data_IF_213134913322
#
_entry.id   IF_213134913322
#
_cell.length_a   1.000
_cell.length_b   1.000
_cell.length_c   1.000
_cell.angle_alpha   90.00
_cell.angle_beta   90.00
_cell.angle_gamma   90.00
#
_symmetry.space_group_name_H-M   'P 1'
#
loop_
_entity.id
_entity.type
_entity.pdbx_description
1 polymer ?
#
# COMPACT_ATOMS: atom_id res chain seq x y z
N UNK A 1 3.92 -31.50 15.54
CA UNK A 1 3.95 -29.90 16.10
C UNK A 1 4.74 -29.24 14.85
N UNK A 2 3.85 -28.16 14.36
CA UNK A 2 4.47 -27.86 13.25
C UNK A 2 5.25 -26.22 13.88
N UNK A 3 6.64 -26.41 13.75
CA UNK A 3 7.67 -25.43 13.99
C UNK A 3 6.90 -24.15 13.80
N UNK A 4 6.84 -23.02 14.47
CA UNK A 4 6.57 -21.66 14.21
C UNK A 4 8.16 -20.99 13.82
N UNK A 5 7.96 -20.53 12.84
CA UNK A 5 9.11 -19.89 12.77
C UNK A 5 8.95 -18.43 12.53
N UNK A 6 9.41 -17.66 13.33
CA UNK A 6 9.34 -16.14 13.53
C UNK A 6 10.30 -15.59 12.83
N UNK A 7 10.09 -14.62 12.05
CA UNK A 7 10.93 -13.34 11.38
C UNK A 7 11.92 -12.54 12.50
N UNK A 8 13.13 -11.83 11.91
CA UNK A 8 14.00 -11.17 12.22
C UNK A 8 13.68 -10.01 12.85
N UNK A 9 13.30 -9.30 13.77
CA UNK A 9 13.49 -7.65 13.69
C UNK A 9 14.40 -7.03 12.99
N UNK A 10 14.27 -6.22 12.12
CA UNK A 10 15.16 -4.98 11.64
C UNK A 10 14.78 -3.74 12.14
N UNK A 11 15.55 -2.70 12.63
CA UNK A 11 15.26 -1.66 12.75
C UNK A 11 15.45 -0.53 12.05
N UNK A 12 14.25 0.22 12.33
CA UNK A 12 14.20 1.86 11.40
C UNK A 12 15.37 2.45 11.46
N UNK A 13 16.04 2.71 10.49
CA UNK A 13 16.80 3.96 10.01
C UNK A 13 16.50 4.54 8.75
N UNK A 14 16.45 6.04 9.31
CA UNK A 14 16.45 6.62 8.27
C UNK A 14 17.09 6.77 7.13
N UNK A 15 17.03 6.98 5.94
CA UNK A 15 18.02 7.14 4.75
C UNK A 15 18.67 8.30 5.37
N UNK A 16 20.01 8.26 5.99
CA UNK A 16 21.29 9.45 6.36
C UNK A 16 21.07 10.03 4.36
N UNK A 17 21.09 10.89 4.23
CA UNK A 17 21.08 12.27 3.22
C UNK A 17 20.21 12.07 2.06
N UNK A 18 18.28 12.24 2.42
CA UNK A 18 18.03 12.64 1.49
C UNK A 18 17.72 13.55 0.62
N UNK A 19 18.61 14.52 1.04
CA UNK A 19 18.85 15.80 0.53
C UNK A 19 17.45 16.70 0.88
N UNK A 20 16.73 16.28 1.74
CA UNK A 20 15.30 16.79 1.84
C UNK A 20 15.88 18.05 3.38
N UNK A 21 16.02 19.03 3.35
CA UNK A 21 15.77 20.01 4.76
C UNK A 21 15.11 19.65 5.74
N UNK A 22 15.52 19.14 6.41
CA UNK A 22 15.35 18.90 7.81
C UNK A 22 14.26 20.03 8.46
N UNK A 23 14.53 21.08 8.41
CA UNK A 23 13.28 22.30 8.83
C UNK A 23 13.16 23.16 7.79
N UNK A 24 11.18 23.49 7.64
CA UNK A 24 10.86 24.28 7.08
C UNK A 24 10.93 25.26 7.47
N UNK A 25 11.17 27.17 6.48
CA UNK A 25 10.12 28.04 7.65
C UNK A 25 8.76 28.25 7.45
N UNK A 26 8.27 28.98 7.91
CA UNK A 26 6.71 29.36 7.65
C UNK A 26 6.25 29.86 6.19
N UNK A 27 7.43 29.83 5.68
CA UNK A 27 6.69 30.43 4.87
C UNK A 27 6.59 29.61 3.28
N UNK A 28 5.51 29.15 2.82
CA UNK A 28 5.39 28.34 1.53
C UNK A 28 6.45 27.98 0.49
N UNK A 29 6.81 26.67 0.53
CA UNK A 29 8.09 26.81 -0.20
C UNK A 29 8.26 26.97 -1.81
N UNK A 30 8.93 27.22 -2.06
CA UNK A 30 9.48 28.04 -3.66
C UNK A 30 9.35 27.01 -4.52
N UNK A 31 8.40 25.71 -4.65
CA UNK A 31 8.20 24.92 -5.18
C UNK A 31 6.84 24.81 -5.38
N UNK A 32 5.89 26.01 -5.82
CA UNK A 32 4.88 25.81 -6.14
C UNK A 32 4.71 26.64 -7.29
N UNK A 33 6.32 27.37 -8.09
CA UNK A 33 6.35 28.04 -8.88
C UNK A 33 6.63 27.36 -10.23
N UNK A 34 7.04 26.12 -10.39
CA UNK A 34 7.69 25.44 -11.73
C UNK A 34 7.18 24.49 -12.21
N UNK A 35 5.30 24.08 -12.44
CA UNK A 35 4.68 23.54 -13.39
C UNK A 35 3.45 24.35 -14.15
N UNK A 36 3.85 24.67 -15.41
CA UNK A 36 2.45 25.76 -15.81
C UNK A 36 1.68 25.04 -16.62
N UNK A 37 1.14 23.93 -16.32
CA UNK A 37 0.46 22.99 -16.69
C UNK A 37 -1.27 22.84 -15.96
N UNK A 38 -1.30 23.31 -15.38
CA UNK A 38 -2.51 23.65 -14.42
C UNK A 38 -2.64 22.18 -13.16
N UNK A 39 -1.70 21.48 -12.97
CA UNK A 39 -1.62 20.94 -12.21
C UNK A 39 -1.01 21.06 -10.52
N UNK A 40 -2.12 21.06 -9.59
CA UNK A 40 -1.59 21.44 -8.41
C UNK A 40 -0.80 20.04 -7.59
N UNK A 41 0.60 20.19 -7.60
CA UNK A 41 1.54 19.60 -7.06
C UNK A 41 0.62 19.11 -5.74
N UNK A 42 0.64 17.32 -5.64
CA UNK A 42 0.19 16.66 -4.62
C UNK A 42 1.24 15.84 -3.45
N UNK A 43 1.09 15.69 -2.46
CA UNK A 43 2.30 14.39 -1.81
C UNK A 43 1.08 13.55 -1.85
N UNK A 44 2.04 12.63 -2.47
CA UNK A 44 1.87 11.34 -2.10
C UNK A 44 2.61 10.00 -1.37
N UNK A 45 1.96 9.19 -0.82
CA UNK A 45 2.76 8.58 0.21
C UNK A 45 2.27 7.26 -0.56
N UNK A 46 3.41 6.43 -0.84
CA UNK A 46 3.63 4.85 -1.54
C UNK A 46 4.29 4.07 -0.85
N UNK A 47 3.53 3.20 -0.17
CA UNK A 47 4.14 1.75 0.69
C UNK A 47 4.14 0.86 -1.03
N UNK A 48 5.62 0.13 -0.15
CA UNK A 48 5.81 -0.57 -1.04
C UNK A 48 6.33 -0.03 -2.25
N UNK A 49 7.25 0.67 -1.91
CA UNK A 49 7.30 1.46 -3.62
C UNK A 49 8.86 1.63 -3.81
N UNK A 50 9.47 0.54 -3.33
CA UNK A 50 10.85 0.33 -3.55
C UNK A 50 11.58 -0.53 -5.39
N UNK A 51 10.08 -1.38 -5.44
CA UNK A 51 10.31 -2.05 -6.88
C UNK A 51 8.65 -2.33 -7.43
N UNK A 52 8.90 -2.76 -8.91
CA UNK A 52 7.45 -2.98 -9.23
C UNK A 52 6.41 -2.12 -9.46
N UNK A 53 5.41 -2.38 -8.99
CA UNK A 53 4.15 -1.44 -9.36
C UNK A 53 3.89 -0.06 -8.53
N UNK A 54 4.77 0.02 -7.19
CA UNK A 54 4.97 0.97 -6.45
C UNK A 54 6.11 2.11 -6.96
N UNK A 55 7.02 1.23 -7.46
CA UNK A 55 8.07 2.36 -7.78
C UNK A 55 8.03 2.67 -9.57
N UNK A 56 7.23 1.90 -10.46
CA UNK A 56 6.56 2.28 -11.41
C UNK A 56 5.47 3.62 -11.45
N UNK A 57 4.95 3.64 -10.35
CA UNK A 57 4.03 4.84 -9.86
C UNK A 57 4.45 5.60 -9.04
N UNK A 58 5.44 5.57 -8.86
CA UNK A 58 6.38 7.04 -8.09
C UNK A 58 7.33 7.87 -8.90
N UNK A 59 7.87 6.62 -10.26
CA UNK A 59 7.88 7.31 -11.13
C UNK A 59 7.10 7.97 -11.74
N UNK A 60 6.22 7.80 -12.42
CA UNK A 60 5.16 8.65 -13.17
C UNK A 60 4.80 9.58 -12.46
N UNK A 61 4.22 9.60 -11.02
CA UNK A 61 3.47 10.92 -10.35
C UNK A 61 4.66 11.99 -9.83
N UNK A 62 5.88 11.20 -9.69
CA UNK A 62 7.17 12.36 -10.05
C UNK A 62 6.91 13.40 -11.72
N UNK A 63 7.04 12.15 -12.38
CA UNK A 63 7.07 12.95 -13.81
C UNK A 63 6.07 13.81 -14.13
N UNK A 64 5.02 13.46 -13.14
CA UNK A 64 3.78 14.74 -13.32
C UNK A 64 3.55 15.92 -12.46
N UNK A 65 4.72 15.61 -11.56
CA UNK A 65 5.39 17.16 -10.85
C UNK A 65 4.92 16.73 -9.46
N UNK A 66 4.59 15.56 -8.77
CA UNK A 66 3.76 15.51 -7.39
C UNK A 66 5.02 15.02 -6.58
N UNK A 67 4.94 15.40 -5.52
CA UNK A 67 6.09 15.44 -4.17
C UNK A 67 5.48 13.46 -3.78
N UNK A 68 6.39 12.93 -3.96
CA UNK A 68 6.73 11.73 -4.04
C UNK A 68 6.71 10.72 -2.90
N UNK A 69 6.45 10.29 -1.42
CA UNK A 69 7.49 9.52 -0.71
C UNK A 69 7.16 8.00 -1.08
N UNK A 70 8.81 7.41 -1.27
CA UNK A 70 8.63 5.97 -1.40
C UNK A 70 8.54 5.03 -0.17
N UNK A 71 7.91 4.29 0.22
CA UNK A 71 8.18 3.57 1.43
C UNK A 71 8.78 2.31 0.88
N UNK A 72 9.56 1.64 1.10
CA UNK A 72 10.38 -0.08 1.00
C UNK A 72 11.08 -0.36 2.15
N UNK A 73 10.36 -1.83 2.30
CA UNK A 73 11.27 -2.64 3.02
C UNK A 73 12.58 -2.63 3.19
N UNK A 74 13.50 -2.16 2.08
CA UNK A 74 14.85 -2.92 2.03
C UNK A 74 15.33 -0.97 1.95
N UNK A 75 16.64 -0.31 2.83
CA UNK A 75 17.14 0.83 2.52
C UNK A 75 17.46 0.90 1.50
N UNK A 76 18.60 -0.19 0.98
CA UNK A 76 19.52 -0.05 -0.51
C UNK A 76 18.41 0.18 -1.55
N UNK A 77 17.40 -0.67 -1.66
CA UNK A 77 16.44 -0.78 -2.93
C UNK A 77 15.50 0.78 -2.64
N UNK A 78 15.33 1.33 -1.39
CA UNK A 78 14.78 2.24 -1.48
C UNK A 78 15.68 3.09 -1.69
N UNK A 79 16.91 3.71 -1.75
CA UNK A 79 17.35 4.48 -2.16
C UNK A 79 17.88 4.32 -3.36
N UNK A 80 18.18 3.21 -3.90
CA UNK A 80 18.37 3.33 -5.11
C UNK A 80 17.60 3.43 -6.11
N UNK A 81 15.92 3.32 -5.82
CA UNK A 81 14.85 3.82 -6.50
C UNK A 81 14.73 5.43 -6.31
N UNK A 82 15.48 5.88 -5.59
CA UNK A 82 14.86 7.49 -5.34
C UNK A 82 16.24 7.99 -6.41
N UNK A 83 16.99 7.01 -6.33
CA UNK A 83 18.49 7.79 -7.35
C UNK A 83 17.99 7.56 -8.39
N UNK A 84 17.42 6.38 -9.07
CA UNK A 84 17.00 6.02 -10.11
C UNK A 84 15.66 7.56 -10.89
N UNK A 85 14.72 7.68 -10.01
CA UNK A 85 13.70 8.53 -10.70
C UNK A 85 14.53 9.97 -10.51
N UNK A 86 15.45 10.24 -9.69
CA UNK A 86 16.12 11.63 -9.77
C UNK A 86 17.49 12.00 -11.15
N UNK A 87 17.70 10.49 -11.50
CA UNK A 87 19.06 10.62 -12.38
C UNK A 87 17.91 10.69 -13.84
N UNK A 88 16.91 10.00 -13.97
CA UNK A 88 15.56 10.50 -15.09
C UNK A 88 14.80 11.82 -14.99
N UNK A 89 14.72 12.33 -13.86
CA UNK A 89 14.03 13.91 -13.60
C UNK A 89 14.80 14.22 -12.22
N UNK A 90 15.62 15.60 -12.96
CA UNK A 90 16.47 16.24 -12.07
C UNK A 90 15.88 16.61 -10.98
N UNK A 91 14.40 17.39 -11.46
CA UNK A 91 13.79 17.99 -10.42
C UNK A 91 12.94 17.57 -9.71
N UNK A 92 12.55 16.11 -9.80
CA UNK A 92 11.73 15.64 -9.15
C UNK A 92 11.37 15.62 -7.34
N UNK A 93 10.62 15.96 -6.83
CA UNK A 93 10.19 15.98 -5.66
C UNK A 93 9.87 14.50 -5.07
N UNK A 94 11.20 13.54 -4.80
CA UNK A 94 11.20 12.75 -4.10
C UNK A 94 11.99 11.76 -2.75
N UNK A 95 11.46 11.26 -2.35
CA UNK A 95 12.24 10.88 -1.19
C UNK A 95 11.52 9.37 -0.67
N UNK A 96 12.81 8.58 0.20
CA UNK A 96 12.25 7.53 0.48
C UNK A 96 12.56 7.28 2.63
N UNK A 97 11.45 5.76 2.64
CA UNK A 97 11.46 6.02 3.71
C UNK A 97 11.47 4.65 4.30
N UNK A 98 12.11 3.87 5.42
CA UNK A 98 12.09 2.51 4.89
C UNK A 98 11.25 2.07 6.46
N UNK A 99 10.33 0.78 5.93
CA UNK A 99 9.97 0.37 6.62
C UNK A 99 9.24 -0.95 6.31
N UNK A 100 9.53 -2.13 7.51
CA UNK A 100 8.47 -3.72 7.07
C UNK A 100 7.33 -3.14 7.77
N UNK A 101 6.34 -3.82 6.74
CA UNK A 101 5.12 -3.93 7.32
C UNK A 101 4.87 -5.04 8.16
N UNK A 102 5.24 -6.14 8.12
CA UNK A 102 5.47 -6.61 9.11
C UNK A 102 5.37 -6.72 10.32
N UNK A 103 6.17 -5.63 10.74
CA UNK A 103 6.69 -4.99 11.76
C UNK A 103 5.36 -4.01 12.30
N UNK A 104 4.61 -4.00 12.99
CA UNK A 104 3.74 -3.09 13.63
C UNK A 104 4.46 -1.94 14.43
N UNK A 105 5.30 -1.78 15.12
CA UNK A 105 6.60 -0.78 15.65
C UNK A 105 7.15 -0.18 14.76
N UNK A 106 7.62 -0.64 13.68
CA UNK A 106 8.06 0.17 12.69
C UNK A 106 7.38 1.01 11.80
N UNK A 107 5.50 0.66 11.52
CA UNK A 107 4.73 1.12 11.13
C UNK A 107 4.25 2.73 12.07
N UNK A 108 3.94 2.00 13.33
CA UNK A 108 3.95 3.77 14.27
C UNK A 108 5.55 4.33 13.88
N UNK A 109 6.17 4.26 14.00
CA UNK A 109 7.57 4.88 13.52
C UNK A 109 7.51 5.35 11.99
N UNK A 110 7.30 5.16 11.26
CA UNK A 110 6.33 5.69 10.29
C UNK A 110 5.61 6.18 10.31
N UNK A 111 4.71 6.35 10.68
CA UNK A 111 3.19 7.23 10.52
C UNK A 111 3.47 8.27 11.45
N UNK A 112 4.68 8.55 12.75
CA UNK A 112 4.84 9.54 13.28
C UNK A 112 6.00 10.31 12.44
N UNK A 113 6.66 9.64 11.54
CA UNK A 113 7.81 10.43 10.68
C UNK A 113 6.99 11.25 9.88
N UNK A 114 6.06 10.45 9.13
CA UNK A 114 5.20 11.04 8.03
C UNK A 114 4.42 12.44 8.83
N UNK A 115 3.81 12.10 10.04
CA UNK A 115 2.99 13.45 10.84
C UNK A 115 4.22 14.68 11.21
N UNK A 116 5.00 14.10 10.87
CA UNK A 116 6.11 15.25 11.73
C UNK A 116 6.47 16.10 10.48
N UNK A 117 6.70 15.54 9.04
CA UNK A 117 7.73 15.86 8.24
C UNK A 117 6.58 16.25 7.59
N UNK A 118 4.81 15.56 6.85
CA UNK A 118 4.47 16.10 5.72
C UNK A 118 3.29 16.93 6.68
N UNK A 119 3.51 17.81 5.94
CA UNK A 119 1.95 19.05 6.61
C UNK A 119 0.67 18.42 5.95
N UNK A 120 0.92 17.92 4.66
CA UNK A 120 -0.56 17.17 3.76
C UNK A 120 0.26 15.86 3.19
N UNK A 121 -1.18 15.09 3.19
CA UNK A 121 -1.07 13.83 2.75
C UNK A 121 -2.51 14.17 1.47
N UNK A 122 -2.28 14.18 0.61
CA UNK A 122 -3.49 14.33 -0.67
C UNK A 122 -3.45 12.66 -1.13
N UNK A 123 -2.41 11.60 -1.04
CA UNK A 123 -3.08 9.95 -1.39
C UNK A 123 -2.17 9.23 -0.71
N UNK A 124 -2.73 8.39 -0.01
CA UNK A 124 -2.12 6.89 0.74
C UNK A 124 -2.03 6.06 -0.24
N UNK A 125 -1.22 5.55 -1.02
CA UNK A 125 -1.48 4.45 -1.74
C UNK A 125 -0.79 3.18 -0.64
N UNK A 126 -1.63 2.74 -0.38
CA UNK A 126 -1.47 0.97 0.69
C UNK A 126 -1.32 -0.28 -0.21
N UNK A 127 0.30 -0.12 -1.34
CA UNK A 127 0.26 -0.84 -1.84
C UNK A 127 1.57 -1.90 -1.47
N UNK A 128 2.10 -1.53 -0.13
CA UNK A 128 2.73 -3.27 0.17
C UNK A 128 1.87 -4.34 0.42
N UNK A 129 3.02 -5.56 0.13
CA UNK A 129 2.18 -6.63 -0.23
C UNK A 129 3.49 -7.67 -0.31
N UNK A 130 3.35 -9.11 -0.03
CA UNK A 130 3.70 -9.89 -0.15
C UNK A 130 3.27 -11.46 0.15
N UNK A 131 4.23 -12.69 -0.64
CA UNK A 131 3.54 -13.87 -0.33
C UNK A 131 4.43 -14.79 0.15
N UNK A 132 4.20 -15.72 1.13
CA UNK A 132 4.91 -16.13 2.24
C UNK A 132 3.89 -18.11 2.02
N UNK A 133 5.30 -18.70 1.47
CA UNK A 133 4.87 -20.01 1.00
C UNK A 133 4.82 -20.54 2.50
N UNK A 134 4.83 -20.14 3.28
CA UNK A 134 4.82 -21.17 4.90
C UNK A 134 3.99 -20.18 5.72
N UNK A 135 3.37 -20.47 6.90
CA UNK A 135 2.68 -19.97 8.12
C UNK A 135 3.82 -19.31 8.85
N UNK A 136 4.13 -17.92 8.80
CA UNK A 136 5.14 -17.49 9.39
C UNK A 136 4.38 -17.17 10.75
N UNK A 137 4.85 -16.32 11.45
CA UNK A 137 4.66 -15.63 12.61
C UNK A 137 5.30 -13.81 12.45
N UNK A 138 4.89 -12.96 12.59
CA UNK A 138 5.93 -11.62 13.03
C UNK A 138 6.17 -12.01 14.61
N UNK A 139 7.00 -10.77 14.15
CA UNK A 139 7.10 -10.51 15.67
C UNK A 139 6.20 -10.75 17.03
N UNK A 140 5.17 -9.89 16.45
CA UNK A 140 4.08 -9.88 17.55
C UNK A 140 2.99 -11.01 17.60
N UNK A 141 3.77 -12.23 16.50
CA UNK A 141 2.54 -13.45 16.62
C UNK A 141 1.77 -13.14 15.33
N UNK A 142 1.70 -12.06 14.39
CA UNK A 142 0.75 -12.28 13.51
C UNK A 142 1.00 -12.78 12.50
N UNK A 143 0.42 -13.61 11.28
CA UNK A 143 -0.05 -14.51 10.36
C UNK A 143 1.13 -13.05 9.60
N UNK A 144 2.05 -13.28 8.32
CA UNK A 144 2.91 -12.68 8.09
C UNK A 144 2.76 -11.95 6.69
N UNK A 145 1.64 -13.12 5.96
CA UNK A 145 1.22 -12.49 4.52
C UNK A 145 -0.14 -11.59 5.23
N UNK A 146 -0.89 -11.63 5.97
CA UNK A 146 -1.96 -10.76 6.62
C UNK A 146 -1.34 -9.06 7.22
N UNK A 147 -0.59 -10.06 8.27
CA UNK A 147 0.28 -8.26 8.80
C UNK A 147 0.91 -7.61 7.44
N UNK A 148 1.89 -8.31 6.37
CA UNK A 148 2.26 -7.36 5.24
C UNK A 148 1.11 -6.96 4.34
N UNK A 149 0.39 -7.64 3.92
CA UNK A 149 -0.68 -7.04 3.05
C UNK A 149 -2.16 -6.24 3.77
N UNK A 150 -2.36 -6.18 5.23
CA UNK A 150 -3.22 -5.92 5.29
C UNK A 150 -2.88 -4.85 6.78
N UNK A 151 -2.60 -5.65 7.73
CA UNK A 151 -2.30 -4.88 9.22
C UNK A 151 -1.73 -3.97 9.29
N UNK A 152 -0.32 -3.79 8.76
CA UNK A 152 0.46 -2.63 8.19
C UNK A 152 -0.03 -1.70 7.88
N UNK A 153 -0.85 -1.97 6.30
CA UNK A 153 -1.58 -0.82 5.66
C UNK A 153 -2.74 0.11 6.79
N UNK A 154 -3.75 -1.14 7.37
CA UNK A 154 -4.57 -0.52 7.96
C UNK A 154 -4.04 0.22 9.07
N UNK A 155 -3.02 0.01 10.02
CA UNK A 155 -2.45 0.85 11.13
C UNK A 155 -1.72 2.03 10.61
N UNK A 156 -1.44 2.11 9.49
CA UNK A 156 -0.96 3.23 8.75
C UNK A 156 -1.91 3.94 8.70
N UNK A 157 -2.93 3.52 8.18
CA UNK A 157 -4.05 4.45 7.50
C UNK A 157 -5.01 4.91 8.85
N UNK A 158 -5.24 4.26 9.37
CA UNK A 158 -5.79 4.43 10.83
C UNK A 158 -4.95 5.67 11.75
N UNK A 159 -3.49 5.46 11.83
CA UNK A 159 -2.95 6.64 12.61
C UNK A 159 -2.23 7.89 11.63
N UNK A 160 -2.81 7.68 10.55
CA UNK A 160 -2.84 9.14 9.68
C UNK A 160 -4.08 9.68 8.67
N UNK A 161 -5.40 8.76 10.04
CA UNK A 161 -6.41 9.13 9.30
C UNK A 161 -7.04 10.72 9.84
N UNK A 162 -6.92 11.48 10.66
CA UNK A 162 -6.97 12.85 10.63
C UNK A 162 -5.80 13.43 9.87
N UNK A 163 -4.54 13.49 9.63
CA UNK A 163 -3.82 13.98 8.46
C UNK A 163 -4.23 13.66 6.88
N UNK A 164 -5.39 12.83 6.66
CA UNK A 164 -5.75 13.06 5.51
C UNK A 164 -7.04 13.69 5.83
N UNK A 165 -8.16 13.45 6.50
CA UNK A 165 -8.77 14.02 6.73
C UNK A 165 -8.52 15.62 6.87
N UNK A 166 -7.67 16.14 7.05
CA UNK A 166 -7.30 17.50 7.54
C UNK A 166 -6.65 18.08 6.05
N UNK A 167 -6.18 17.00 5.16
CA UNK A 167 -5.89 17.34 4.14
C UNK A 167 -6.82 16.95 2.60
N UNK A 168 -8.28 17.27 2.97
CA UNK A 168 -9.25 17.23 2.32
C UNK A 168 -9.04 17.92 0.94
N UNK A 169 -9.80 17.94 -0.17
CA UNK A 169 -9.64 16.39 -0.84
C UNK A 169 -8.70 15.40 -0.88
N UNK A 170 -8.59 14.14 -0.16
CA UNK A 170 -7.56 13.34 -0.27
C UNK A 170 -8.38 11.90 -0.65
N UNK A 171 -7.56 10.89 -0.77
CA UNK A 171 -7.96 9.64 -1.19
C UNK A 171 -6.79 8.72 -0.66
N UNK A 172 -7.35 7.21 -0.32
CA UNK A 172 -7.01 6.29 0.11
C UNK A 172 -6.89 5.41 -1.02
N UNK A 173 -5.60 4.64 -1.66
CA UNK A 173 -5.25 3.82 -2.50
C UNK A 173 -5.15 2.27 -1.98
N UNK A 174 -6.10 1.27 -2.33
CA UNK A 174 -5.56 0.14 -1.54
C UNK A 174 -5.69 -1.08 -2.69
N UNK A 175 -4.40 -1.42 -3.02
CA UNK A 175 -4.25 -2.67 -3.67
C UNK A 175 -4.33 -4.06 -3.58
N UNK A 176 -5.51 -4.17 -4.37
CA UNK A 176 -6.07 -5.64 -3.75
C UNK A 176 -4.81 -6.63 -5.44
N UNK A 177 -6.58 -7.54 -5.27
CA UNK A 177 -5.80 -8.64 -6.64
C UNK A 177 -7.35 -9.25 -6.47
N UNK A 178 -7.22 -9.94 -8.04
CA UNK A 178 -8.29 -10.61 -8.82
C UNK A 178 -8.42 -11.75 -7.71
N UNK A 179 -7.51 -12.14 -6.64
CA UNK A 179 -7.62 -13.28 -5.61
C UNK A 179 -8.34 -13.23 -4.77
N UNK A 180 -8.74 -11.96 -4.70
CA UNK A 180 -10.04 -11.67 -3.39
C UNK A 180 -11.28 -12.20 -3.79
N UNK A 181 -11.32 -12.80 -5.25
CA UNK A 181 -12.89 -13.34 -5.57
C UNK A 181 -12.70 -14.76 -4.91
N UNK A 182 -11.92 -15.50 -4.07
CA UNK A 182 -11.65 -16.64 -3.54
C UNK A 182 -10.80 -16.64 -2.46
N UNK A 183 -11.34 -15.30 -1.43
CA UNK A 183 -10.97 -15.13 0.13
C UNK A 183 -12.04 -15.36 0.46
N UNK A 184 -12.05 -15.28 1.65
CA UNK A 184 -12.80 -16.24 3.10
C UNK A 184 -12.52 -15.55 3.76
N UNK A 185 -13.52 -14.51 4.66
CA UNK A 185 -13.00 -14.02 6.16
C UNK A 185 -13.51 -14.98 7.25
N UNK A 186 -12.75 -16.04 8.06
CA UNK A 186 -13.09 -16.81 8.80
C UNK A 186 -12.32 -15.94 9.69
N UNK A 187 -13.35 -15.63 10.72
CA UNK A 187 -12.51 -14.66 11.79
C UNK A 187 -12.31 -15.30 13.22
N UNK A 188 -12.72 -16.53 13.10
CA UNK A 188 -12.38 -17.75 14.38
C UNK A 188 -10.59 -17.87 13.85
N UNK A 189 -10.47 -17.87 12.64
CA UNK A 189 -9.46 -18.14 12.42
C UNK A 189 -8.42 -17.64 11.64
N UNK A 190 -8.95 -16.46 11.37
CA UNK A 190 -8.55 -14.88 10.46
C UNK A 190 -7.08 -14.68 10.08
N UNK A 191 -5.99 -15.49 10.61
CA UNK A 191 -4.69 -15.47 10.87
C UNK A 191 -3.85 -16.87 10.44
N UNK A 192 -4.96 -18.03 9.97
CA UNK A 192 -4.96 -19.85 9.37
C UNK A 192 -3.94 -20.22 10.39
N UNK A 193 -3.97 -20.07 11.34
CA UNK A 193 -3.12 -21.01 12.67
C UNK A 193 -3.86 -22.49 12.57
N UNK A 194 -4.59 -22.71 11.45
CA UNK A 194 -5.06 -23.68 11.26
C UNK A 194 -5.25 -24.35 9.99
N UNK A 195 -4.48 -24.83 8.94
CA UNK A 195 -4.90 -25.27 7.48
C UNK A 195 -4.56 -24.08 6.23
N UNK A 196 -3.03 -23.87 6.91
CA UNK A 196 -2.33 -22.31 6.11
C UNK A 196 -2.03 -23.10 4.68
N UNK A 197 -2.78 -22.24 3.68
CA UNK A 197 -2.20 -22.57 2.38
C UNK A 197 -1.82 -21.62 1.51
N UNK A 198 -0.60 -21.10 1.25
CA UNK A 198 -0.17 -19.82 0.55
C UNK A 198 -0.95 -18.91 -0.41
N UNK A 199 -2.31 -19.19 -0.89
CA UNK A 199 -2.91 -18.85 -1.67
C UNK A 199 -4.11 -18.95 -1.01
N UNK A 200 -4.58 -19.47 0.03
CA UNK A 200 -5.62 -19.30 0.72
C UNK A 200 -5.34 -18.29 1.81
N UNK A 201 -4.02 -18.13 2.57
CA UNK A 201 -3.38 -16.83 2.63
C UNK A 201 -3.81 -15.36 2.25
N UNK A 202 -2.97 -15.78 1.09
CA UNK A 202 -3.24 -14.64 0.00
C UNK A 202 -4.50 -13.60 -0.31
N UNK A 203 -4.99 -14.81 -0.83
CA UNK A 203 -6.72 -14.34 -1.15
C UNK A 203 -7.37 -13.47 -0.18
N UNK A 204 -7.06 -14.33 1.30
CA UNK A 204 -7.45 -13.54 1.79
C UNK A 204 -7.00 -12.27 2.54
N UNK A 205 -5.92 -11.99 2.55
CA UNK A 205 -5.04 -10.89 2.56
C UNK A 205 -5.73 -9.55 1.68
N UNK A 206 -6.15 -10.47 0.59
CA UNK A 206 -6.47 -9.31 -0.49
C UNK A 206 -8.17 -8.85 -0.49
N UNK A 207 -9.04 -9.95 0.04
CA UNK A 207 -10.23 -9.84 0.31
C UNK A 207 -10.27 -8.45 1.73
N UNK A 208 -9.51 -8.79 2.63
CA UNK A 208 -9.90 -8.07 3.90
C UNK A 208 -9.26 -6.30 3.07
N UNK A 209 -8.26 -6.43 2.19
CA UNK A 209 -8.00 -4.86 1.79
C UNK A 209 -9.12 -4.25 0.85
N UNK A 210 -10.05 -5.22 0.10
CA UNK A 210 -11.25 -4.70 -0.10
C UNK A 210 -12.55 -4.57 0.83
N UNK A 211 -12.50 -5.49 1.59
CA UNK A 211 -13.63 -4.69 2.58
C UNK A 211 -13.16 -3.82 3.22
N UNK A 212 -12.02 -3.81 3.47
CA UNK A 212 -11.46 -1.76 4.62
C UNK A 212 -11.70 -0.84 3.88
N UNK A 213 -11.29 -1.03 2.19
CA UNK A 213 -11.58 0.33 1.00
C UNK A 213 -12.82 0.32 1.38
N UNK A 214 -13.75 -0.38 1.26
CA UNK A 214 -15.79 -0.19 1.46
C UNK A 214 -15.85 0.11 3.07
N UNK A 215 -14.91 -0.14 3.65
CA UNK A 215 -15.43 0.28 5.25
C UNK A 215 -15.25 1.61 5.69
N UNK A 216 -13.66 2.34 4.56
CA UNK A 216 -13.74 3.42 4.60
C UNK A 216 -14.21 4.36 3.93
N UNK A 217 -14.55 4.05 3.14
CA UNK A 217 -15.97 5.13 1.86
C UNK A 217 -16.68 5.40 2.81
N UNK A 218 -17.38 4.19 3.91
CA UNK A 218 -18.90 4.50 4.40
C UNK A 218 -18.35 5.35 5.89
N UNK A 219 -17.44 5.09 6.54
CA UNK A 219 -16.54 5.75 7.85
C UNK A 219 -16.14 7.52 7.87
N UNK A 220 -16.04 7.46 6.36
CA UNK A 220 -15.54 8.84 6.04
C UNK A 220 -16.27 9.50 5.24
N UNK A 221 -17.28 8.97 4.98
CA UNK A 221 -18.08 9.86 4.11
C UNK A 221 -18.69 11.48 4.57
N UNK A 222 -18.61 12.51 3.87
CA UNK A 222 -18.96 13.84 4.58
C UNK A 222 -17.56 14.37 4.88
N UNK A 223 -16.20 13.85 4.76
CA UNK A 223 -15.07 14.51 5.18
C UNK A 223 -14.27 14.78 4.10
N UNK A 224 -14.91 14.43 2.67
CA UNK A 224 -13.89 14.75 1.55
C UNK A 224 -12.46 13.37 1.35
N UNK A 225 -12.47 12.56 2.07
CA UNK A 225 -11.77 11.69 1.82
C UNK A 225 -12.51 10.36 1.32
N UNK A 226 -11.44 9.67 -0.07
CA UNK A 226 -12.16 8.85 -0.82
C UNK A 226 -11.45 7.55 -0.50
N UNK A 227 -11.42 6.31 -0.44
CA UNK A 227 -11.52 5.29 -0.51
C UNK A 227 -11.48 3.88 -1.33
N UNK A 228 -10.74 4.06 -2.23
CA UNK A 228 -10.87 2.46 -2.98
C UNK A 228 -10.00 1.39 -3.32
N UNK A 229 -10.00 0.57 -3.50
CA UNK A 229 -9.11 -0.86 -3.86
C UNK A 229 -9.64 -1.18 -5.55
N UNK A 230 -8.02 -1.75 -5.99
CA UNK A 230 -7.78 -2.11 -7.39
C UNK A 230 -7.17 -3.60 -7.09
N UNK A 231 -7.11 -4.26 -8.25
CA UNK A 231 -6.37 -4.75 -9.07
C UNK A 231 -5.72 -4.60 -10.11
N UNK A 232 -4.10 -4.27 -9.52
CA UNK A 232 -3.30 -3.94 -10.52
C UNK A 232 -3.04 -4.89 -11.94
N UNK A 233 -3.66 -5.97 -12.10
CA UNK A 233 -3.14 -6.81 -13.24
C UNK A 233 -2.35 -8.11 -12.47
N UNK A 234 -2.42 -8.90 -13.66
CA UNK A 234 -1.33 -9.81 -12.94
C UNK A 234 0.36 -9.31 -13.82
N UNK A 235 0.78 -9.08 -12.79
CA UNK A 235 2.48 -8.30 -12.87
C UNK A 235 3.51 -9.24 -12.61
N UNK A 236 4.38 -8.86 -13.80
CA UNK A 236 5.35 -9.63 -13.68
C UNK A 236 6.84 -8.95 -12.26
N UNK A 237 6.28 -9.19 -10.83
CA UNK A 237 6.63 -8.42 -9.93
C UNK A 237 7.46 -9.50 -9.06
N UNK A 238 8.36 -9.29 -8.30
CA UNK A 238 9.08 -10.16 -7.36
C UNK A 238 8.14 -10.28 -6.02
N UNK A 239 6.83 -10.46 -5.64
CA UNK A 239 5.63 -10.74 -4.75
C UNK A 239 6.22 -11.92 -4.59
N UNK A 240 6.37 -13.33 -5.80
CA UNK A 240 6.45 -14.38 -5.65
C UNK A 240 7.62 -15.16 -4.97
N UNK A 241 8.53 -14.04 -4.95
CA UNK A 241 10.05 -14.49 -4.33
C UNK A 241 10.23 -15.75 -2.92
N UNK A 242 8.89 -15.79 -2.07
CA UNK A 242 8.74 -16.38 -1.23
C UNK A 242 7.87 -17.54 -1.50
N UNK A 243 7.52 -17.67 -2.87
CA UNK A 243 7.05 -18.94 -3.07
C UNK A 243 7.80 -20.42 -3.65
N UNK A 244 7.52 -21.54 -3.04
CA UNK A 244 8.04 -22.41 -3.63
C UNK A 244 8.65 -22.86 -4.72
N UNK A 245 10.41 -23.49 -4.75
CA UNK A 245 10.79 -23.24 -6.09
C UNK A 245 9.49 -24.43 -7.24
N UNK A 246 9.05 -25.51 -7.09
CA UNK A 246 7.82 -26.22 -7.65
C UNK A 246 7.16 -25.15 -8.42
N UNK A 247 6.41 -24.34 -8.25
CA UNK A 247 5.55 -23.07 -8.47
C UNK A 247 6.08 -22.03 -9.54
N UNK A 248 7.65 -22.58 -9.54
CA UNK A 248 8.58 -21.45 -10.49
C UNK A 248 7.91 -21.95 -12.03
N UNK A 249 7.66 -23.31 -12.55
CA UNK A 249 7.68 -23.54 -13.87
C UNK A 249 6.10 -23.10 -14.55
N UNK A 250 5.16 -23.15 -12.94
CA UNK A 250 3.93 -22.69 -13.41
C UNK A 250 3.54 -21.38 -13.94
N UNK A 251 4.41 -20.67 -13.12
CA UNK A 251 4.58 -19.01 -13.16
C UNK A 251 5.31 -18.67 -14.57
N UNK A 252 6.17 -19.78 -14.87
CA UNK A 252 6.97 -19.31 -16.32
C UNK A 252 6.25 -19.39 -17.32
N UNK A 253 4.74 -19.78 -17.34
CA UNK A 253 4.48 -20.46 -18.39
C UNK A 253 3.14 -19.47 -18.16
N UNK A 254 2.85 -18.59 -16.90
CA UNK A 254 1.43 -17.69 -16.51
C UNK A 254 2.27 -16.33 -17.18
N UNK A 255 3.78 -15.70 -17.20
CA UNK A 255 4.23 -15.30 -17.64
C UNK A 255 4.40 -14.68 -19.29
N UNK A 256 4.23 -15.57 -20.09
CA UNK A 256 3.88 -15.62 -21.09
C UNK A 256 2.55 -15.17 -21.87
N UNK A 257 1.98 -15.57 -21.03
CA UNK A 257 0.46 -15.00 -21.57
C UNK A 257 -0.44 -14.05 -20.81
N UNK A 258 -0.29 -13.48 -19.81
CA UNK A 258 -1.21 -12.54 -19.16
C UNK A 258 -0.69 -11.56 -18.36
N UNK A 259 0.57 -11.07 -18.55
CA UNK A 259 1.26 -10.81 -17.42
C UNK A 259 1.79 -9.24 -18.25
N UNK A 260 1.10 -8.03 -17.43
CA UNK A 260 1.43 -6.91 -17.70
C UNK A 260 2.92 -6.54 -17.20
N UNK A 261 3.13 -5.10 -17.77
CA UNK A 261 4.35 -4.75 -17.42
C UNK A 261 4.18 -3.97 -15.97
N UNK A 262 5.21 -3.92 -14.86
CA UNK A 262 5.10 -3.15 -13.94
C UNK A 262 4.62 -1.05 -14.18
N UNK A 263 4.86 -1.35 -15.21
CA UNK A 263 4.70 0.13 -15.41
C UNK A 263 3.34 0.48 -16.17
N UNK A 264 2.46 -0.19 -16.43
CA UNK A 264 1.35 -0.75 -16.89
C UNK A 264 0.30 -0.65 -15.21
N UNK A 265 0.79 -1.66 -14.23
CA UNK A 265 0.18 -1.77 -12.77
C UNK A 265 0.59 -0.47 -12.68
N UNK A 266 1.46 0.15 -12.31
CA UNK A 266 1.78 1.89 -11.79
C UNK A 266 0.92 2.54 -12.73
N UNK A 267 0.68 3.00 -13.62
CA UNK A 267 -0.28 3.33 -14.37
C UNK A 267 -1.55 3.38 -13.96
N UNK A 268 -2.37 2.27 -13.18
CA UNK A 268 -3.43 1.79 -12.73
C UNK A 268 -3.33 2.78 -11.44
N UNK A 269 -2.33 2.24 -10.71
CA UNK A 269 -2.04 3.07 -9.36
C UNK A 269 -2.56 4.34 -9.32
N UNK A 270 -1.69 5.19 -10.24
CA UNK A 270 -1.43 6.45 -10.61
C UNK A 270 -2.11 7.53 -11.18
N UNK A 271 -3.32 6.36 -11.94
CA UNK A 271 -4.84 7.16 -12.21
C UNK A 271 -5.62 7.16 -11.17
N UNK A 272 -5.76 6.22 -10.06
CA UNK A 272 -6.60 6.24 -8.92
C UNK A 272 -6.03 7.51 -8.13
N UNK A 273 -4.83 7.61 -7.90
CA UNK A 273 -3.73 8.44 -7.40
C UNK A 273 -4.61 10.06 -7.34
N UNK A 274 -4.60 10.60 -9.25
CA UNK A 274 -4.33 11.56 -9.27
C UNK A 274 -5.38 11.63 -10.44
N UNK A 275 -6.48 10.91 -11.22
CA UNK A 275 -6.93 11.30 -12.09
C UNK A 275 -8.12 11.87 -11.62
N UNK A 276 -8.75 13.33 -12.73
CA UNK A 276 -9.82 13.80 -12.02
C UNK A 276 -11.27 12.82 -12.68
N UNK A 277 -11.13 11.89 -12.89
CA UNK A 277 -12.61 11.26 -13.58
C UNK A 277 -12.90 10.04 -12.49
N UNK A 278 -11.89 9.99 -11.42
CA UNK A 278 -12.34 9.20 -9.77
C UNK A 278 -12.09 10.38 -8.69
N UNK A 279 -12.40 11.33 -9.21
CA UNK A 279 -11.99 12.72 -8.03
C UNK A 279 -13.12 12.10 -6.96
N UNK A 280 -14.17 11.92 -7.11
CA UNK A 280 -15.51 11.68 -6.04
C UNK A 280 -15.74 9.89 -5.91
N UNK A 281 -15.34 9.68 -6.68
CA UNK A 281 -15.53 8.11 -6.50
C UNK A 281 -15.11 7.58 -5.14
N UNK A 282 -15.76 6.92 -4.42
CA UNK A 282 -15.42 6.06 -3.45
C UNK A 282 -15.91 4.83 -2.76
N UNK A 283 -15.40 3.58 -2.50
CA UNK A 283 -15.81 2.40 -2.19
C UNK A 283 -16.30 1.44 -3.31
N UNK A 284 -15.41 2.00 -4.33
CA UNK A 284 -14.92 1.20 -5.45
C UNK A 284 -13.89 0.40 -5.48
N UNK A 285 -13.97 -1.03 -6.37
CA UNK A 285 -13.11 -1.97 -6.70
C UNK A 285 -13.19 -1.58 -7.88
N UNK A 286 -11.68 -1.33 -8.29
CA UNK A 286 -11.20 -0.99 -9.98
C UNK A 286 -10.22 -2.71 -10.95
N UNK A 287 -10.87 -3.29 -11.78
CA UNK A 287 -10.32 -4.00 -12.40
C UNK A 287 -9.91 -3.33 -13.78
N UNK A 288 -8.03 -3.22 -14.17
CA UNK A 288 -8.24 -2.30 -15.34
C UNK A 288 -8.22 -0.88 -15.44
N UNK A 289 -8.91 -0.12 -14.25
CA UNK A 289 -9.20 1.02 -14.56
C UNK A 289 -10.67 1.25 -14.54
N UNK A 290 -11.20 0.34 -14.67
CA UNK A 290 -13.35 0.21 -14.28
C UNK A 290 -13.48 -0.60 -13.32
N UNK A 291 -14.11 0.90 -12.91
CA UNK A 291 -15.29 -0.18 -11.94
C UNK A 291 -15.90 -1.43 -12.04
N UNK A 292 -15.87 -2.42 -11.14
CA UNK A 292 -15.81 -4.04 -11.10
C UNK A 292 -16.75 -4.26 -10.06
N UNK A 293 -17.62 -5.03 -9.96
CA UNK A 293 -18.59 -5.49 -8.42
C UNK A 293 -17.13 -6.62 -7.99
N UNK A 294 -17.24 -6.07 -6.48
CA UNK A 294 -16.22 -7.05 -5.64
C UNK A 294 -16.69 -8.57 -5.47
N UNK A 295 -15.84 -9.22 -4.69
CA UNK A 295 -16.90 -10.47 -4.46
C UNK A 295 -18.07 -9.68 -2.77
N UNK A 296 -19.38 -10.37 -3.13
CA UNK A 296 -20.41 -9.98 -2.36
C UNK A 296 -20.20 -9.77 -0.61
N UNK A 297 -19.12 -10.39 -0.30
CA UNK A 297 -18.42 -10.31 1.33
C UNK A 297 -18.10 -8.59 2.02
N UNK A 298 -17.59 -8.22 0.62
CA UNK A 298 -16.68 -6.77 0.61
C UNK A 298 -17.83 -5.79 1.20
N UNK A 299 -19.05 -5.82 0.62
CA UNK A 299 -20.62 -4.85 0.44
C UNK A 299 -21.36 -5.46 1.62
N UNK A 300 -20.95 -6.41 2.22
CA UNK A 300 -22.18 -6.80 3.88
C UNK A 300 -20.96 -5.93 4.95
N UNK A 301 -22.12 -4.91 5.38
CA UNK A 301 -21.62 -3.99 6.34
C UNK A 301 -21.31 -4.57 7.97
N UNK A 302 -21.78 -5.73 8.28
CA UNK A 302 -21.55 -6.75 9.05
C UNK A 302 -20.21 -7.32 9.03
N UNK A 303 -19.52 -7.78 7.91
CA UNK A 303 -18.33 -7.90 7.77
C UNK A 303 -17.25 -7.03 7.90
N UNK A 304 -18.00 -5.75 6.85
CA UNK A 304 -16.83 -4.59 7.33
C UNK A 304 -16.91 -4.00 8.68
N UNK A 305 -17.59 -3.94 9.45
CA UNK A 305 -17.65 -3.61 10.65
C UNK A 305 -16.50 -5.11 12.05
N UNK A 306 -16.95 -6.13 11.47
CA UNK A 306 -16.37 -7.08 12.25
C UNK A 306 -15.04 -7.39 11.48
N UNK A 307 -14.45 -6.96 10.75
CA UNK A 307 -12.70 -7.15 10.05
C UNK A 307 -12.24 -5.73 10.72
N UNK A 308 -12.97 -4.66 10.43
CA UNK A 308 -12.23 -3.53 11.01
C UNK A 308 -12.44 -3.57 12.45
N UNK A 309 -12.66 -4.13 13.29
CA UNK A 309 -12.86 -4.44 14.96
C UNK A 309 -11.97 -5.18 15.49
N UNK A 310 -11.98 -6.12 14.35
CA UNK A 310 -10.59 -7.44 14.47
C UNK A 310 -9.66 -6.83 14.24
N UNK A 311 -9.44 -5.98 13.52
CA UNK A 311 -8.08 -5.42 12.26
C UNK A 311 -7.76 -4.40 13.90
N UNK A 312 -8.43 -3.68 14.49
CA UNK A 312 -7.89 -2.60 15.52
C UNK A 312 -7.39 -3.27 16.66
N UNK A 313 -7.94 -4.23 16.92
CA UNK A 313 -7.46 -5.31 18.09
C UNK A 313 -6.01 -6.01 17.71
N UNK A 314 -5.87 -6.58 16.75
CA UNK A 314 -4.93 -7.20 16.50
C UNK A 314 -3.66 -6.12 16.00
N UNK A 315 -3.76 -5.04 15.80
CA UNK A 315 -2.98 -3.72 15.89
C UNK A 315 -2.67 -3.02 17.21
N UNK A 316 -3.71 -3.43 18.07
CA UNK A 316 -3.26 -2.66 19.45
C UNK A 316 -3.80 -1.11 19.50
N UNK A 317 -5.17 -1.09 18.62
CA UNK A 317 -5.82 0.42 18.87
C UNK A 317 -6.99 -0.15 19.80
N UNK A 318 -6.78 0.78 20.97
CA UNK A 318 -8.24 0.35 21.61
C UNK A 318 -9.33 1.50 20.67
#
# INVERSE_FOLDING_TARGET
>A
MAGRHRLPARGLRPLADSGWPATHPATAPAWGRAYDDGVTPRTIVITGASDGIGKAAAQQLAAQGHRVVLVGRSQDKTRAAVEQIRAGLPTAQVRGLTTDFADLAQVRDLAATLLREEQRIDVLALNAGSVFGKHLLTTEGHEATLATNHLGGFLLAELLRDRLIASAPSRIVITSSGAHYRGTLDFENLELAKGYQLMRGYARSKLANVVYANYLARDLEGTGVTANSFHPGVVATNIWRGAPAWLRPILGVVKKVRMISPDEGGARLAYLATSPEVAGTTGTYFDENKPKDPLPAALDHAVQDQLYAVSRRLVGLT
#
